data_IF_644829255855
#
_entry.id   IF_644829255855
#
_cell.length_a   1.000
_cell.length_b   1.000
_cell.length_c   1.000
_cell.angle_alpha   90.00
_cell.angle_beta   90.00
_cell.angle_gamma   90.00
#
_symmetry.space_group_name_H-M   'P 1'
#
loop_
_entity.id
_entity.type
_entity.pdbx_description
1 polymer ?
#
# COMPACT_ATOMS: atom_id res chain seq x y z
N UNK A 1 4.64 -23.51 18.65
CA UNK A 1 4.11 -23.28 19.61
C UNK A 1 3.13 -22.13 19.43
N UNK A 2 1.59 -22.50 19.81
CA UNK A 2 0.57 -21.55 18.96
C UNK A 2 0.95 -21.03 20.78
N UNK A 3 0.93 -19.77 21.09
CA UNK A 3 0.82 -19.36 22.15
C UNK A 3 -1.02 -19.34 21.71
N UNK A 4 -1.37 -19.35 23.68
CA UNK A 4 -2.99 -19.00 23.93
C UNK A 4 -3.46 -18.00 24.01
N UNK A 5 -4.59 -18.06 23.21
CA UNK A 5 -5.48 -16.56 23.05
C UNK A 5 -5.31 -15.42 24.51
N UNK A 6 -4.08 -15.88 24.98
CA UNK A 6 -4.51 -14.70 26.16
C UNK A 6 -3.28 -14.05 26.29
N UNK A 7 -2.62 -14.16 24.91
CA UNK A 7 -1.34 -13.20 24.80
C UNK A 7 -1.65 -11.79 23.67
N UNK A 8 -2.91 -11.91 23.25
CA UNK A 8 -3.40 -10.82 22.32
C UNK A 8 -4.38 -9.87 22.76
N UNK A 9 -3.48 -8.63 23.24
CA UNK A 9 -4.56 -7.63 24.18
C UNK A 9 -5.02 -6.62 22.89
N UNK A 10 -4.13 -6.61 21.90
CA UNK A 10 -4.74 -5.44 20.78
C UNK A 10 -5.40 -5.99 19.43
N UNK A 11 -6.66 -5.55 18.58
CA UNK A 11 -6.86 -5.85 17.19
C UNK A 11 -5.67 -5.58 16.22
N UNK A 12 -5.47 -6.56 15.78
CA UNK A 12 -4.46 -5.76 14.21
C UNK A 12 -4.88 -6.53 12.71
N UNK A 13 -5.05 -5.29 12.33
CA UNK A 13 -5.70 -5.41 10.84
C UNK A 13 -4.51 -5.54 9.81
N UNK A 14 -3.84 -6.53 9.10
CA UNK A 14 -2.61 -6.37 9.20
C UNK A 14 -3.05 -6.31 7.09
N UNK A 15 -1.76 -5.83 6.94
CA UNK A 15 -1.38 -5.24 5.69
C UNK A 15 -0.48 -6.31 4.51
N UNK A 16 -0.52 -6.96 4.07
CA UNK A 16 0.28 -7.81 3.22
C UNK A 16 1.00 -7.01 2.13
N UNK A 17 2.50 -7.09 2.44
CA UNK A 17 3.38 -6.39 1.47
C UNK A 17 4.20 -7.86 0.87
N UNK A 18 4.34 -7.72 -0.69
CA UNK A 18 4.85 -9.07 -1.39
C UNK A 18 6.32 -8.90 -1.48
N UNK A 19 7.26 -10.00 -1.15
CA UNK A 19 8.75 -9.65 -1.02
C UNK A 19 9.40 -9.00 -2.25
N UNK A 20 8.66 -8.60 -3.28
CA UNK A 20 9.00 -7.07 -4.03
C UNK A 20 7.95 -6.59 -4.16
N UNK A 21 8.60 -5.17 -3.52
CA UNK A 21 7.68 -4.24 -3.40
C UNK A 21 6.71 -3.59 -5.01
N UNK A 22 5.07 -3.20 -4.85
CA UNK A 22 4.30 -3.04 -5.86
C UNK A 22 4.22 -3.96 -6.77
N UNK A 23 3.95 -5.16 -6.33
CA UNK A 23 3.70 -6.10 -6.62
C UNK A 23 2.83 -7.30 -6.98
N UNK A 24 2.41 -8.02 -7.35
CA UNK A 24 0.73 -8.90 -7.49
C UNK A 24 1.43 -10.72 -6.69
N UNK A 25 1.76 -11.13 -5.62
CA UNK A 25 1.82 -12.37 -5.27
C UNK A 25 0.85 -13.53 -4.64
N UNK A 26 -0.32 -13.49 -5.73
CA UNK A 26 -1.05 -14.13 -5.17
C UNK A 26 -1.14 -15.42 -4.25
N UNK A 27 -0.01 -16.63 -4.54
CA UNK A 27 0.30 -17.79 -4.52
C UNK A 27 1.04 -17.49 -2.54
N UNK A 28 1.61 -16.55 -2.63
CA UNK A 28 1.80 -15.38 -1.24
C UNK A 28 0.88 -15.22 -0.14
N UNK A 29 -0.34 -15.38 -0.87
CA UNK A 29 -1.36 -14.28 0.20
C UNK A 29 -2.02 -15.30 0.65
N UNK A 30 -1.94 -15.39 2.08
CA UNK A 30 -2.87 -16.37 2.67
C UNK A 30 -3.63 -15.27 3.23
N UNK A 31 -4.86 -15.58 3.26
CA UNK A 31 -6.17 -14.92 3.90
C UNK A 31 -6.37 -15.72 5.37
N UNK A 32 -6.37 -14.62 6.81
CA UNK A 32 -5.93 -15.29 8.09
C UNK A 32 -7.29 -14.24 8.51
N UNK A 33 -7.94 -15.21 9.88
CA UNK A 33 -8.50 -15.07 10.46
C UNK A 33 -8.05 -15.85 11.63
N UNK A 34 -7.58 -15.30 12.98
CA UNK A 34 -7.37 -16.02 14.19
C UNK A 34 -8.41 -15.76 15.28
N UNK A 35 -8.50 -16.60 16.09
CA UNK A 35 -9.02 -16.91 17.26
C UNK A 35 -9.36 -15.28 18.35
N UNK A 36 -10.70 -14.97 18.30
CA UNK A 36 -11.57 -13.77 18.79
C UNK A 36 -11.55 -12.38 17.97
N UNK A 37 -10.84 -13.08 16.48
CA UNK A 37 -11.09 -12.23 15.39
C UNK A 37 -9.66 -10.79 15.87
N UNK A 38 -8.80 -11.39 16.44
CA UNK A 38 -7.86 -10.41 17.05
C UNK A 38 -6.64 -10.07 16.13
N UNK A 39 -6.73 -10.82 15.23
CA UNK A 39 -5.66 -11.01 13.73
C UNK A 39 -6.55 -11.28 12.64
N UNK A 40 -6.97 -10.17 11.50
CA UNK A 40 -7.27 -10.19 10.20
C UNK A 40 -5.92 -9.61 9.08
N UNK A 41 -5.77 -10.77 8.46
CA UNK A 41 -4.97 -10.44 7.09
C UNK A 41 -5.75 -10.32 6.03
N UNK A 42 -5.90 -9.35 5.51
CA UNK A 42 -7.09 -9.15 4.39
C UNK A 42 -6.67 -7.95 3.97
N UNK A 43 -5.88 -7.07 3.84
CA UNK A 43 -5.60 -5.89 3.05
C UNK A 43 -4.33 -6.04 2.20
N UNK A 44 -3.36 -5.13 1.21
CA UNK A 44 -2.47 -5.06 1.02
C UNK A 44 -1.48 -4.06 0.74
N UNK A 45 -0.70 -3.59 0.86
CA UNK A 45 -0.20 -2.24 1.42
C UNK A 45 0.98 -2.47 -0.64
N UNK A 46 0.40 -1.16 -0.77
CA UNK A 46 0.70 -0.61 -2.22
C UNK A 46 1.97 0.86 -1.89
N UNK A 47 2.70 1.39 -2.43
CA UNK A 47 3.60 2.72 -2.32
C UNK A 47 3.85 2.99 -3.88
N UNK A 48 2.97 4.25 -3.71
CA UNK A 48 2.60 5.63 -4.69
C UNK A 48 4.21 6.04 -5.18
N UNK A 49 4.74 6.77 -3.48
CA UNK A 49 5.76 7.70 -3.62
C UNK A 49 6.79 7.28 -2.49
N UNK A 50 8.11 7.87 -2.41
CA UNK A 50 8.31 8.48 -1.22
C UNK A 50 7.71 9.02 0.24
N UNK A 51 9.23 9.93 0.44
CA UNK A 51 8.25 11.04 1.54
C UNK A 51 8.57 12.47 1.26
N UNK A 52 8.01 13.63 2.00
CA UNK A 52 8.31 14.93 1.71
C UNK A 52 10.31 15.17 2.05
N UNK A 53 10.59 14.69 3.64
CA UNK A 53 11.12 15.12 4.00
C UNK A 53 12.40 14.51 3.38
N UNK A 54 12.79 13.59 2.24
CA UNK A 54 13.73 13.26 1.05
C UNK A 54 13.64 13.75 -0.10
N UNK A 55 12.27 14.61 -0.37
CA UNK A 55 12.03 15.31 -1.60
C UNK A 55 11.70 13.70 -2.56
N UNK A 56 10.82 12.32 -2.18
CA UNK A 56 10.55 11.53 -2.31
C UNK A 56 9.06 11.34 -2.81
N UNK A 57 8.38 12.12 -2.36
CA UNK A 57 7.22 11.81 -2.61
C UNK A 57 6.55 12.88 -4.23
N UNK A 58 5.70 12.59 -4.98
CA UNK A 58 5.56 12.80 -6.71
C UNK A 58 5.05 13.49 -6.01
N UNK A 59 5.26 15.17 -6.71
CA UNK A 59 4.34 16.22 -6.23
C UNK A 59 4.44 16.51 -7.79
N UNK A 60 3.12 17.90 -8.26
CA UNK A 60 2.63 18.23 -9.50
C UNK A 60 3.69 19.11 -10.26
N UNK A 61 4.38 19.87 -9.14
CA UNK A 61 4.95 21.02 -8.93
C UNK A 61 6.40 20.71 -8.59
N UNK A 62 7.45 21.52 -8.58
CA UNK A 62 8.87 21.38 -7.86
C UNK A 62 8.83 21.90 -6.42
N UNK A 63 9.50 21.27 -5.60
CA UNK A 63 9.64 21.33 -4.47
C UNK A 63 9.76 22.91 -4.12
N UNK A 64 9.35 23.94 -3.38
CA UNK A 64 9.58 25.16 -3.09
C UNK A 64 11.33 25.47 -2.18
N UNK A 65 11.68 24.62 -1.44
CA UNK A 65 13.03 24.84 -1.13
C UNK A 65 13.97 24.03 -2.01
N UNK A 66 13.34 22.97 -3.28
CA UNK A 66 14.42 22.18 -3.73
C UNK A 66 13.97 22.40 -5.26
N UNK A 67 13.89 23.15 -6.03
CA UNK A 67 13.29 24.00 -6.91
C UNK A 67 13.40 23.06 -8.20
N UNK A 68 14.75 22.02 -8.28
CA UNK A 68 15.32 20.92 -9.34
C UNK A 68 14.72 19.85 -9.79
N UNK A 69 13.78 19.50 -8.76
CA UNK A 69 13.13 17.96 -8.65
C UNK A 69 11.42 18.20 -7.87
N UNK A 70 10.75 17.39 -8.35
CA UNK A 70 9.10 17.29 -7.79
C UNK A 70 8.86 15.81 -7.21
N UNK A 71 10.06 15.44 -6.95
CA UNK A 71 10.43 13.56 -6.48
C UNK A 71 9.97 12.97 -7.88
N UNK A 72 9.32 11.55 -6.99
CA UNK A 72 9.61 10.66 -7.83
C UNK A 72 8.35 9.35 -7.49
N UNK A 73 7.51 8.80 -8.42
CA UNK A 73 6.87 7.66 -8.67
C UNK A 73 7.67 6.46 -8.01
N UNK A 74 7.35 5.93 -7.39
CA UNK A 74 7.72 4.32 -7.29
C UNK A 74 7.54 3.55 -8.00
N UNK A 75 6.11 3.71 -8.30
CA UNK A 75 5.31 2.71 -9.57
C UNK A 75 4.90 3.66 -10.92
N UNK A 76 4.96 3.06 -11.59
CA UNK A 76 3.83 4.12 -12.50
C UNK A 76 2.45 4.03 -12.67
N UNK A 77 1.80 5.10 -13.00
CA UNK A 77 0.30 5.33 -13.21
C UNK A 77 -0.61 3.70 -13.72
N UNK A 78 -0.10 3.35 -14.59
CA UNK A 78 -0.77 2.24 -15.49
C UNK A 78 -0.43 1.17 -14.47
N UNK A 79 0.79 0.31 -13.69
CA UNK A 79 0.93 -0.51 -12.94
C UNK A 79 0.26 -0.57 -11.28
N UNK A 80 0.14 0.51 -10.87
CA UNK A 80 -0.71 1.30 -9.92
C UNK A 80 -1.88 0.74 -10.43
N UNK A 81 -2.35 0.98 -10.94
CA UNK A 81 -4.01 0.80 -11.41
C UNK A 81 -4.20 -0.96 -11.57
N UNK A 82 -3.21 -1.41 -12.14
CA UNK A 82 -3.69 -2.91 -12.48
C UNK A 82 -3.32 -3.37 -11.00
N UNK A 83 -2.44 -3.52 -10.33
CA UNK A 83 -1.85 -3.75 -8.85
C UNK A 83 -2.79 -3.23 -7.70
N UNK A 84 -3.84 -2.69 -8.34
CA UNK A 84 -5.20 -2.22 -7.33
C UNK A 84 -6.36 -3.05 -8.08
N UNK A 85 -6.17 -2.96 -9.16
CA UNK A 85 -7.85 -4.36 -9.39
C UNK A 85 -7.42 -5.15 -9.50
N UNK A 86 -5.87 -6.42 -9.59
CA UNK A 86 -5.74 -7.55 -9.25
C UNK A 86 -5.66 -7.42 -7.77
N UNK A 87 -5.24 -6.90 -7.06
CA UNK A 87 -5.67 -7.49 -5.55
C UNK A 87 -7.06 -6.90 -5.23
N UNK A 88 -7.75 -6.20 -5.74
CA UNK A 88 -9.22 -5.58 -5.00
C UNK A 88 -10.10 -7.14 -6.01
N UNK A 89 -9.75 -7.61 -6.68
CA UNK A 89 -10.56 -8.83 -7.52
C UNK A 89 -10.38 -9.97 -6.61
N UNK A 90 -9.03 -10.26 -6.43
CA UNK A 90 -8.39 -11.15 -5.60
C UNK A 90 -9.35 -11.42 -4.33
N UNK A 91 -9.77 -10.14 -4.09
CA UNK A 91 -10.46 -9.69 -2.58
C UNK A 91 -9.72 -9.65 -1.21
N UNK A 92 -8.38 -8.94 -1.42
CA UNK A 92 -7.95 -7.91 -0.71
C UNK A 92 -8.29 -6.79 -0.62
N UNK A 93 -8.48 -5.60 0.74
CA UNK A 93 -8.64 -4.52 0.71
C UNK A 93 -7.42 -3.62 0.30
N UNK A 94 -7.25 -2.51 -0.70
CA UNK A 94 -6.03 -2.36 -1.44
C UNK A 94 -5.89 -0.74 -0.42
N UNK A 95 -4.40 -0.70 0.15
CA UNK A 95 -3.96 0.88 1.05
C UNK A 95 -2.86 0.91 -0.39
N UNK A 96 -2.94 2.22 -0.51
CA UNK A 96 -1.72 2.84 -1.51
C UNK A 96 -1.24 4.06 -0.36
N UNK A 97 -0.01 4.11 -0.23
CA UNK A 97 0.80 4.86 0.53
C UNK A 97 1.05 6.16 -0.75
N UNK A 98 0.29 7.39 -0.50
CA UNK A 98 0.56 8.59 -1.54
C UNK A 98 1.10 9.79 -0.91
N UNK A 99 2.07 10.50 -0.53
CA UNK A 99 2.36 11.46 0.11
C UNK A 99 1.85 12.99 -0.20
N UNK A 100 2.61 12.54 -1.94
CA UNK A 100 2.36 13.83 -2.83
C UNK A 100 1.66 13.88 -3.89
N UNK A 101 0.89 15.09 -4.22
CA UNK A 101 0.06 15.79 -4.79
C UNK A 101 -0.69 14.84 -5.87
N UNK A 102 0.67 14.52 -6.96
CA UNK A 102 0.60 13.78 -7.72
C UNK A 102 0.36 12.38 -7.50
N UNK A 103 1.61 11.70 -6.33
CA UNK A 103 0.64 10.30 -6.09
C UNK A 103 -0.75 10.42 -5.65
N UNK A 104 -1.33 11.14 -4.62
CA UNK A 104 -2.57 11.26 -4.07
C UNK A 104 -3.52 11.02 -5.75
N UNK A 105 -3.33 11.78 -6.50
CA UNK A 105 -4.21 11.76 -7.60
C UNK A 105 -4.02 10.24 -8.31
N UNK A 106 -2.87 10.14 -8.68
CA UNK A 106 -3.11 8.65 -9.49
C UNK A 106 -3.50 7.45 -8.13
N UNK A 107 -3.61 7.58 -7.10
CA UNK A 107 -3.98 6.47 -6.04
C UNK A 107 -5.29 6.76 -5.70
N UNK A 108 -6.19 7.93 -6.01
CA UNK A 108 -7.13 7.91 -6.17
C UNK A 108 -7.84 6.88 -7.40
N UNK A 109 -7.33 7.59 -9.25
CA UNK A 109 -7.93 7.11 -10.07
C UNK A 109 -7.31 5.87 -10.28
N UNK A 110 -6.42 4.81 -9.35
CA UNK A 110 -6.23 3.73 -9.13
C UNK A 110 -7.47 3.02 -8.68
N UNK A 111 -7.74 3.90 -7.52
CA UNK A 111 -9.15 2.84 -7.09
C UNK A 111 -10.58 3.27 -6.90
N UNK A 112 -10.49 4.47 -8.38
CA UNK A 112 -11.69 4.93 -8.79
C UNK A 112 -12.37 3.41 -10.48
N UNK A 113 -10.96 2.87 -10.59
CA UNK A 113 -10.51 2.24 -11.88
C UNK A 113 -11.40 1.27 -12.30
#
# INVERSE_FOLDING_TARGET
>A
MAGSSSDWTVRVYAMLECAQRNTYCPDAAAKVSRVSDLLSVRSVKLFADGALGSWGSAMIEPYSDRPETSGSLLVNATTLTNLAKSWAAFGYQVNIHAIGDLANRLAIDALEA
#
